data_IF_132287249754
#
_entry.id   IF_132287249754
#
_cell.length_a   1.000
_cell.length_b   1.000
_cell.length_c   1.000
_cell.angle_alpha   90.00
_cell.angle_beta   90.00
_cell.angle_gamma   90.00
#
_symmetry.space_group_name_H-M   'P 1'
#
loop_
_entity.id
_entity.type
_entity.pdbx_description
1 polymer ?
#
# COMPACT_ATOMS: atom_id res chain seq x y z
N UNK A 1 19.83 12.80 -9.63
CA UNK A 1 19.40 11.74 -10.44
C UNK A 1 17.76 11.60 -10.75
N UNK A 2 16.35 11.96 -9.81
CA UNK A 2 15.33 12.09 -10.39
C UNK A 2 14.86 12.91 -10.95
N UNK A 3 16.20 14.37 -11.47
CA UNK A 3 15.53 15.13 -11.97
C UNK A 3 16.12 14.86 -13.85
N UNK A 4 17.22 13.97 -14.07
CA UNK A 4 18.09 13.47 -14.51
C UNK A 4 16.84 12.56 -15.91
N UNK A 5 15.83 12.09 -15.16
CA UNK A 5 15.20 10.89 -15.54
C UNK A 5 14.31 11.91 -15.99
N UNK A 6 13.17 12.77 -15.04
CA UNK A 6 11.98 13.18 -15.82
C UNK A 6 12.62 13.71 -17.00
N UNK A 7 13.75 14.43 -17.53
CA UNK A 7 14.13 14.95 -18.97
C UNK A 7 14.01 13.61 -19.71
N UNK A 8 14.33 12.63 -19.34
CA UNK A 8 14.81 11.58 -20.60
C UNK A 8 13.77 11.13 -20.88
N UNK A 9 12.70 10.93 -19.83
CA UNK A 9 10.80 10.69 -19.89
C UNK A 9 10.35 11.37 -20.48
N UNK A 10 10.51 12.99 -20.31
CA UNK A 10 9.70 13.57 -21.14
C UNK A 10 9.89 13.94 -22.23
N UNK A 11 11.01 13.77 -22.89
CA UNK A 11 11.67 13.80 -24.52
C UNK A 11 11.40 13.40 -25.44
N UNK A 12 11.01 11.76 -24.80
CA UNK A 12 10.68 11.04 -25.95
C UNK A 12 9.15 10.45 -26.11
N UNK A 13 8.21 10.59 -25.47
CA UNK A 13 7.09 10.29 -24.91
C UNK A 13 5.64 10.05 -26.46
N UNK A 14 6.10 11.26 -27.38
CA UNK A 14 4.97 11.36 -27.89
C UNK A 14 5.55 11.57 -29.48
N UNK A 15 5.58 10.62 -30.40
CA UNK A 15 5.28 10.66 -31.92
C UNK A 15 4.12 10.36 -32.21
N UNK A 16 3.52 11.62 -33.31
CA UNK A 16 2.06 11.10 -33.98
C UNK A 16 2.84 10.38 -35.45
N UNK A 17 2.60 9.38 -35.22
CA UNK A 17 2.57 7.90 -36.17
C UNK A 17 1.90 8.09 -36.83
N UNK A 18 1.48 8.53 -38.56
CA UNK A 18 0.22 8.58 -39.09
C UNK A 18 -1.09 9.20 -38.24
N UNK A 19 -0.84 9.71 -37.69
CA UNK A 19 -2.35 10.14 -37.11
C UNK A 19 -2.41 9.64 -35.52
N UNK A 20 -1.78 8.53 -35.43
CA UNK A 20 -2.54 7.71 -33.56
C UNK A 20 -1.04 7.93 -32.94
N UNK A 21 -1.43 8.69 -31.74
CA UNK A 21 -0.45 8.86 -30.38
C UNK A 21 0.02 7.72 -29.69
N UNK A 22 1.10 7.48 -30.34
CA UNK A 22 1.87 6.03 -29.79
C UNK A 22 2.97 6.08 -28.86
N UNK A 23 2.94 5.58 -27.56
CA UNK A 23 3.77 6.22 -26.58
C UNK A 23 4.41 5.10 -26.22
N UNK A 24 5.45 5.46 -26.79
CA UNK A 24 6.78 4.58 -26.96
C UNK A 24 7.04 3.57 -25.30
N UNK A 25 7.58 2.24 -25.66
CA UNK A 25 8.32 1.62 -24.50
C UNK A 25 9.73 2.05 -23.93
N UNK A 26 9.55 2.17 -22.73
CA UNK A 26 10.95 2.80 -21.99
C UNK A 26 12.39 1.93 -22.59
N UNK A 27 13.32 1.97 -22.71
CA UNK A 27 14.53 1.16 -22.54
C UNK A 27 14.78 0.24 -21.64
N UNK A 28 15.02 -0.68 -21.92
CA UNK A 28 15.43 -1.86 -20.85
C UNK A 28 15.31 -1.61 -19.86
N UNK A 29 16.77 -0.44 -19.78
CA UNK A 29 17.34 -0.12 -18.68
C UNK A 29 16.25 0.75 -17.88
N UNK A 30 15.27 1.62 -18.55
CA UNK A 30 14.71 1.93 -17.84
C UNK A 30 13.19 1.61 -17.40
N UNK A 31 13.36 0.59 -18.18
CA UNK A 31 11.90 -0.47 -17.75
C UNK A 31 11.99 -1.35 -16.46
N UNK A 32 13.79 -1.75 -16.56
CA UNK A 32 14.23 -2.39 -15.80
C UNK A 32 14.15 -1.33 -13.53
N UNK A 33 14.61 0.16 -13.98
CA UNK A 33 14.80 1.21 -13.40
C UNK A 33 13.11 1.28 -12.62
N UNK A 34 12.28 1.36 -13.58
CA UNK A 34 10.97 1.46 -12.91
C UNK A 34 10.37 0.32 -12.47
N UNK A 35 10.81 -0.96 -12.77
CA UNK A 35 10.06 -2.00 -12.41
C UNK A 35 11.44 -2.27 -10.83
N UNK A 36 12.09 -1.85 -10.70
CA UNK A 36 12.94 -1.54 -9.34
C UNK A 36 12.41 -0.71 -8.49
N UNK A 37 12.10 0.51 -9.02
CA UNK A 37 12.07 1.78 -7.98
C UNK A 37 10.38 1.28 -6.94
N UNK A 38 10.58 0.88 -5.93
CA UNK A 38 10.09 0.81 -5.09
C UNK A 38 8.99 1.75 -4.65
N UNK A 39 9.65 3.26 -4.91
CA UNK A 39 9.35 4.14 -3.86
C UNK A 39 8.52 5.19 -4.28
N UNK A 40 7.88 5.19 -5.30
CA UNK A 40 6.56 6.47 -5.46
C UNK A 40 5.97 5.82 -6.69
N UNK A 41 4.93 6.13 -6.45
CA UNK A 41 3.19 5.94 -7.58
C UNK A 41 3.12 7.20 -8.49
N UNK A 42 4.25 8.40 -7.76
CA UNK A 42 3.83 9.63 -8.68
C UNK A 42 4.95 9.10 -9.93
N UNK A 43 6.21 8.16 -9.74
CA UNK A 43 7.10 8.09 -10.79
C UNK A 43 6.34 6.91 -11.76
N UNK A 44 5.77 6.24 -11.56
CA UNK A 44 5.29 5.40 -12.19
C UNK A 44 3.66 6.24 -13.22
N UNK A 45 3.25 7.11 -12.69
CA UNK A 45 2.19 7.88 -13.22
C UNK A 45 2.57 9.02 -14.29
N UNK A 46 3.58 9.73 -13.87
CA UNK A 46 4.33 10.40 -14.18
C UNK A 46 5.10 9.70 -15.88
N UNK A 47 5.37 8.64 -15.54
CA UNK A 47 6.48 7.70 -17.05
C UNK A 47 5.25 7.19 -17.53
N UNK A 48 4.08 6.87 -17.08
CA UNK A 48 2.89 6.55 -18.10
C UNK A 48 2.28 7.45 -18.71
N UNK A 49 2.44 8.82 -17.88
CA UNK A 49 0.97 10.13 -18.09
C UNK A 49 -0.01 9.61 -17.81
N UNK A 50 -0.25 8.61 -16.79
CA UNK A 50 -2.13 8.45 -16.66
C UNK A 50 -2.42 9.30 -15.43
N UNK A 51 -3.72 9.32 -15.44
CA UNK A 51 -4.10 9.46 -13.73
C UNK A 51 -4.40 8.52 -12.67
N UNK A 52 -4.51 8.51 -11.40
CA UNK A 52 -4.55 7.50 -10.19
C UNK A 52 -5.51 7.17 -10.26
N UNK A 53 -6.96 7.95 -11.00
CA UNK A 53 -7.99 6.47 -11.07
C UNK A 53 -7.74 5.72 -12.41
N UNK A 54 -7.16 5.80 -12.89
CA UNK A 54 -6.97 4.90 -14.10
C UNK A 54 -5.95 3.90 -13.47
N UNK A 55 -4.68 4.44 -12.99
CA UNK A 55 -4.02 3.49 -12.47
C UNK A 55 -4.74 2.47 -11.09
N UNK A 56 -5.36 2.90 -10.61
CA UNK A 56 -6.37 2.36 -9.74
C UNK A 56 -7.01 0.98 -9.86
N UNK A 57 -7.47 1.26 -11.62
CA UNK A 57 -8.26 0.86 -12.42
C UNK A 57 -7.21 -0.64 -12.80
N UNK A 58 -6.28 -0.18 -13.58
CA UNK A 58 -5.29 -1.09 -14.03
C UNK A 58 -4.72 -1.93 -12.74
N UNK A 59 -4.45 -1.23 -12.24
CA UNK A 59 -4.18 -2.11 -10.81
C UNK A 59 -4.81 -3.36 -10.66
N UNK A 60 -6.37 -3.05 -10.01
CA UNK A 60 -7.78 -4.01 -10.12
C UNK A 60 -7.64 -5.21 -10.85
N UNK A 61 -7.55 -4.69 -12.21
CA UNK A 61 -7.52 -5.85 -13.31
C UNK A 61 -6.41 -6.77 -13.74
N UNK A 62 -4.93 -5.97 -13.50
CA UNK A 62 -4.15 -6.82 -13.05
C UNK A 62 -3.65 -8.04 -12.23
N UNK A 63 -4.26 -7.46 -11.11
CA UNK A 63 -4.32 -8.18 -9.91
C UNK A 63 -5.32 -9.51 -9.71
N UNK A 64 -6.45 -9.03 -10.67
CA UNK A 64 -7.55 -10.26 -10.49
C UNK A 64 -7.23 -11.17 -11.82
N UNK A 65 -6.81 -10.48 -12.83
CA UNK A 65 -6.32 -11.41 -13.83
C UNK A 65 -4.80 -12.12 -13.63
N UNK A 66 -4.25 -11.68 -12.85
CA UNK A 66 -2.79 -12.49 -12.45
C UNK A 66 -3.06 -13.30 -11.46
N UNK A 67 -4.01 -13.51 -10.68
CA UNK A 67 -4.37 -14.47 -9.34
C UNK A 67 -5.39 -15.35 -10.31
N UNK A 68 -5.92 -15.35 -11.54
CA UNK A 68 -6.65 -16.22 -12.05
C UNK A 68 -5.86 -16.93 -12.47
N UNK A 69 -4.76 -16.89 -13.69
CA UNK A 69 -3.99 -17.54 -15.08
C UNK A 69 -2.54 -17.45 -14.51
N UNK A 70 -1.87 -16.62 -13.35
CA UNK A 70 -0.53 -17.16 -13.00
C UNK A 70 -0.47 -17.66 -11.52
N UNK A 71 0.52 -18.69 -11.31
CA UNK A 71 1.18 -19.19 -9.63
C UNK A 71 1.95 -18.04 -9.38
N UNK A 72 1.17 -17.33 -8.20
CA UNK A 72 1.85 -16.35 -7.46
C UNK A 72 2.46 -16.70 -6.92
N UNK A 73 3.63 -16.44 -6.53
CA UNK A 73 5.00 -16.73 -5.76
C UNK A 73 6.18 -17.14 -6.75
N UNK A 74 6.14 -17.35 -8.25
CA UNK A 74 7.39 -17.23 -9.25
C UNK A 74 7.31 -15.47 -9.75
N UNK A 75 8.76 -15.60 -9.65
CA UNK A 75 9.24 -14.15 -10.96
C UNK A 75 8.79 -14.37 -11.95
N UNK A 76 8.21 -13.23 -12.94
CA UNK A 76 7.72 -12.98 -13.96
C UNK A 76 8.77 -13.57 -15.12
N UNK A 77 9.61 -14.43 -15.13
CA UNK A 77 10.86 -14.96 -15.88
C UNK A 77 10.79 -16.44 -15.68
N UNK A 78 9.89 -17.15 -15.02
CA UNK A 78 9.59 -17.97 -14.81
C UNK A 78 8.05 -18.54 -14.81
N UNK A 79 7.58 -16.96 -14.83
CA UNK A 79 6.29 -17.82 -15.25
C UNK A 79 6.24 -18.31 -17.15
N UNK A 80 4.91 -18.89 -17.16
CA UNK A 80 4.63 -19.27 -18.70
C UNK A 80 4.29 -18.16 -19.26
N UNK A 81 4.93 -18.42 -20.57
CA UNK A 81 4.60 -16.71 -21.72
C UNK A 81 2.84 -17.04 -21.86
N UNK A 82 2.58 -18.08 -22.36
CA UNK A 82 0.88 -18.09 -22.53
C UNK A 82 0.06 -17.34 -21.86
N UNK A 83 0.25 -18.00 -20.53
CA UNK A 83 -0.54 -17.03 -19.31
C UNK A 83 -0.44 -15.55 -19.24
N UNK A 84 0.81 -14.98 -18.71
CA UNK A 84 1.58 -13.93 -19.02
C UNK A 84 0.51 -13.28 -20.19
N UNK A 85 0.69 -14.08 -21.69
CA UNK A 85 -0.55 -13.32 -22.54
C UNK A 85 -1.89 -13.35 -22.10
N UNK A 86 -2.59 -14.44 -22.01
CA UNK A 86 -3.80 -14.47 -21.12
C UNK A 86 -3.93 -12.98 -20.32
N UNK A 87 -3.26 -13.01 -18.74
CA UNK A 87 -3.35 -11.85 -18.69
C UNK A 87 -3.12 -10.71 -19.20
N UNK A 88 -2.33 -10.48 -19.94
CA UNK A 88 -2.89 -9.00 -20.99
C UNK A 88 -3.70 -8.87 -21.79
N UNK A 89 -3.93 -10.16 -22.60
CA UNK A 89 -5.22 -10.18 -23.53
C UNK A 89 -6.75 -9.73 -22.27
N UNK A 90 -6.74 -10.08 -21.01
CA UNK A 90 -8.04 -9.83 -20.50
C UNK A 90 -7.88 -8.30 -19.50
N UNK A 91 -6.81 -7.73 -19.62
CA UNK A 91 -6.48 -6.15 -19.08
C UNK A 91 -6.48 -5.47 -20.46
N UNK A 92 -6.34 -5.74 -21.29
CA UNK A 92 -6.24 -4.97 -22.62
C UNK A 92 -8.62 -5.01 -23.21
N UNK A 93 -8.73 -6.19 -22.74
CA UNK A 93 -9.91 -5.70 -23.16
C UNK A 93 -11.01 -4.62 -21.94
N UNK A 94 -10.61 -4.89 -20.95
CA UNK A 94 -10.91 -3.89 -20.02
C UNK A 94 -10.28 -2.74 -20.12
N UNK A 95 -9.48 -2.41 -20.53
CA UNK A 95 -8.77 -1.20 -20.18
C UNK A 95 -8.08 -0.80 -22.21
N UNK A 96 -8.98 -0.85 -22.84
CA UNK A 96 -8.75 -0.34 -24.19
C UNK A 96 -7.46 0.84 -24.59
N UNK A 97 -7.32 2.04 -23.43
CA UNK A 97 -6.27 3.20 -23.60
C UNK A 97 -5.04 2.23 -23.64
N UNK A 98 -4.74 1.48 -23.22
CA UNK A 98 -3.11 0.68 -23.38
C UNK A 98 -3.13 0.53 -24.49
N UNK A 99 -3.50 0.66 -25.72
CA UNK A 99 -3.61 -0.07 -27.23
C UNK A 99 -2.67 1.34 -27.29
N UNK A 100 -2.90 2.62 -27.02
CA UNK A 100 -1.75 3.28 -27.25
C UNK A 100 -0.15 3.24 -26.76
N UNK A 101 -0.15 2.40 -26.10
CA UNK A 101 1.18 1.99 -25.30
C UNK A 101 2.00 1.47 -26.02
N UNK A 102 3.27 1.17 -26.62
CA UNK A 102 4.09 0.44 -27.29
C UNK A 102 3.94 -1.15 -26.30
N UNK A 103 3.39 -2.12 -26.75
CA UNK A 103 3.41 -3.16 -25.98
C UNK A 103 2.56 -3.71 -24.17
N UNK A 104 1.83 -2.34 -25.07
CA UNK A 104 0.89 -2.15 -23.46
C UNK A 104 2.18 -2.26 -22.34
N UNK A 105 3.24 -1.27 -22.19
CA UNK A 105 4.09 -1.68 -21.31
C UNK A 105 3.84 -0.95 -20.15
N UNK A 106 3.01 -0.15 -19.59
CA UNK A 106 2.38 0.13 -18.41
C UNK A 106 1.88 -0.89 -17.59
N UNK A 107 0.76 -2.24 -18.52
CA UNK A 107 0.37 -3.42 -17.88
C UNK A 107 1.32 -3.90 -17.25
N UNK A 108 2.19 -4.37 -18.07
CA UNK A 108 3.47 -5.61 -18.08
C UNK A 108 4.45 -4.53 -16.90
N UNK A 109 4.69 -3.25 -16.69
CA UNK A 109 5.55 -3.12 -15.80
C UNK A 109 4.57 -3.23 -15.10
N UNK A 110 3.64 -2.89 -14.39
CA UNK A 110 2.26 -3.34 -13.24
C UNK A 110 2.52 -4.47 -12.36
N UNK A 111 2.28 -5.56 -13.38
CA UNK A 111 2.87 -6.96 -13.64
C UNK A 111 4.08 -7.29 -12.85
N UNK A 112 5.14 -7.34 -13.72
CA UNK A 112 6.25 -7.45 -12.74
C UNK A 112 6.72 -6.83 -11.86
N UNK A 113 6.35 -5.45 -11.22
CA UNK A 113 6.30 -5.21 -10.05
C UNK A 113 5.50 -6.01 -8.95
N UNK A 114 4.26 -6.38 -9.21
CA UNK A 114 3.28 -7.39 -8.58
C UNK A 114 4.03 -8.30 -7.82
N UNK A 115 3.94 -9.14 -9.20
CA UNK A 115 4.83 -10.36 -8.58
C UNK A 115 6.00 -10.22 -8.39
N UNK A 116 7.09 -9.10 -8.68
CA UNK A 116 8.50 -8.95 -7.63
C UNK A 116 8.14 -8.95 -5.96
N UNK A 117 6.96 -7.94 -5.69
CA UNK A 117 6.28 -8.09 -3.81
C UNK A 117 5.69 -9.25 -3.92
N UNK A 118 5.51 -10.08 -4.66
CA UNK A 118 4.62 -11.53 -3.98
C UNK A 118 6.22 -12.45 -3.71
N UNK A 119 7.20 -12.38 -4.80
CA UNK A 119 8.24 -12.90 -4.51
C UNK A 119 9.16 -13.24 -3.62
N UNK A 120 9.10 -11.88 -2.61
CA UNK A 120 9.92 -11.24 -1.89
C UNK A 120 8.97 -11.73 -0.25
N UNK A 121 7.57 -12.16 -0.32
CA UNK A 121 7.53 -12.95 0.96
C UNK A 121 7.44 -13.85 1.14
N UNK A 122 7.71 -14.98 0.46
CA UNK A 122 8.27 -16.41 0.78
C UNK A 122 9.56 -16.54 0.80
N UNK A 123 10.46 -15.55 0.31
CA UNK A 123 11.58 -16.00 0.82
C UNK A 123 12.26 -15.86 1.87
N UNK A 124 11.33 -14.77 2.84
CA UNK A 124 11.82 -14.36 3.73
C UNK A 124 10.99 -15.46 4.97
N UNK A 125 9.89 -16.46 4.55
CA UNK A 125 9.64 -17.07 5.82
C UNK A 125 10.38 -18.58 5.90
N UNK A 126 11.40 -18.57 4.67
CA UNK A 126 11.64 -20.23 4.97
C UNK A 126 13.44 -19.64 5.96
N UNK A 127 13.98 -18.39 6.04
CA UNK A 127 14.85 -18.31 6.96
C UNK A 127 14.95 -17.98 8.14
N UNK A 128 13.57 -18.00 8.63
CA UNK A 128 13.54 -17.95 10.44
C UNK A 128 13.14 -19.43 10.34
N UNK A 129 13.91 -20.22 10.61
CA UNK A 129 15.27 -21.38 11.25
C UNK A 129 15.92 -20.22 12.43
N UNK A 130 15.51 -20.46 13.67
CA UNK A 130 16.24 -19.52 14.69
C UNK A 130 17.72 -20.44 14.24
N UNK A 131 18.49 -19.74 14.04
CA UNK A 131 20.17 -20.32 13.75
C UNK A 131 20.49 -21.53 15.22
N UNK A 132 20.45 -22.49 15.18
CA UNK A 132 20.73 -23.35 16.18
C UNK A 132 21.16 -22.83 17.47
N UNK A 133 20.61 -22.59 18.15
CA UNK A 133 20.91 -21.87 19.49
C UNK A 133 22.04 -22.39 20.13
N UNK A 134 23.65 -21.87 20.05
CA UNK A 134 24.82 -22.22 20.48
C UNK A 134 24.67 -21.86 21.69
N UNK A 135 24.21 -23.01 22.59
CA UNK A 135 23.98 -22.83 23.98
C UNK A 135 25.07 -22.34 24.55
N UNK A 136 25.36 -20.68 25.16
CA UNK A 136 26.25 -20.40 25.94
C UNK A 136 26.02 -20.71 27.08
N UNK A 137 26.82 -21.84 28.14
CA UNK A 137 26.52 -22.27 29.16
C UNK A 137 26.40 -20.41 29.73
N UNK A 138 25.41 -20.44 31.05
CA UNK A 138 25.83 -19.84 32.23
C UNK A 138 26.84 -19.06 32.58
N UNK A 139 26.67 -17.87 32.91
CA UNK A 139 27.27 -17.19 33.96
C UNK A 139 26.34 -16.41 34.64
N UNK A 140 26.16 -17.04 35.71
CA UNK A 140 26.21 -16.44 37.12
C UNK A 140 25.70 -14.86 37.53
N UNK A 141 24.33 -14.44 37.92
CA UNK A 141 24.65 -13.33 39.17
C UNK A 141 24.93 -12.36 38.95
N UNK A 142 24.39 -11.28 39.78
CA UNK A 142 23.11 -11.24 40.74
C UNK A 142 22.19 -9.69 40.49
N UNK A 143 21.38 -10.11 41.54
CA UNK A 143 20.71 -8.97 42.39
C UNK A 143 20.16 -7.67 42.12
N UNK A 144 19.28 -7.46 42.40
CA UNK A 144 18.13 -6.17 42.43
C UNK A 144 18.99 -5.14 43.33
N UNK A 145 18.17 -3.52 43.29
CA UNK A 145 17.23 -3.14 44.34
C UNK A 145 16.36 -2.49 43.85
N UNK A 146 15.23 -2.99 44.96
CA UNK A 146 13.79 -2.29 44.85
C UNK A 146 13.94 -0.85 45.51
N UNK A 147 13.67 0.36 45.17
CA UNK A 147 13.67 1.60 45.58
C UNK A 147 12.10 2.03 45.48
N UNK A 148 11.68 2.68 46.25
CA UNK A 148 10.05 2.96 46.66
C UNK A 148 9.73 4.51 46.58
N UNK A 149 8.60 4.85 46.39
CA UNK A 149 8.23 6.28 47.04
C UNK A 149 7.76 7.35 45.66
N UNK A 150 6.78 8.34 45.35
CA UNK A 150 5.87 8.52 46.23
C UNK A 150 4.78 9.01 45.61
N UNK A 151 4.01 9.32 46.24
CA UNK A 151 2.31 9.89 46.04
C UNK A 151 2.88 11.11 45.64
N UNK A 152 1.86 11.53 44.78
CA UNK A 152 1.36 13.41 44.58
C UNK A 152 0.01 13.18 43.87
N UNK A 153 -0.49 13.60 44.96
CA UNK A 153 -1.95 14.15 44.59
C UNK A 153 -2.14 15.19 44.11
N UNK A 154 -2.25 15.16 42.94
CA UNK A 154 -2.43 16.82 42.34
C UNK A 154 -4.13 16.39 41.98
N UNK A 155 -4.93 17.50 43.16
CA UNK A 155 -6.21 18.00 42.67
C UNK A 155 -6.42 18.38 41.22
N UNK A 156 -7.26 18.35 40.78
CA UNK A 156 -8.00 18.39 39.10
C UNK A 156 -9.12 18.93 39.17
N UNK A 157 -9.28 20.23 38.80
CA UNK A 157 -10.36 21.31 38.90
C UNK A 157 -11.44 20.53 38.05
N UNK A 158 -12.99 20.34 37.96
CA UNK A 158 -13.70 19.73 37.42
C UNK A 158 -14.23 20.94 36.46
N UNK A 159 -13.50 20.47 35.44
CA UNK A 159 -14.03 21.41 34.03
C UNK A 159 -15.37 21.10 33.53
N UNK A 160 -16.46 22.55 33.53
CA UNK A 160 -17.74 22.02 33.38
C UNK A 160 -17.95 21.46 32.55
N UNK A 161 -18.65 20.29 31.89
CA UNK A 161 -19.43 19.13 31.51
C UNK A 161 -20.08 20.48 30.12
N UNK A 162 -19.18 20.27 28.94
CA UNK A 162 -20.11 21.08 27.93
C UNK A 162 -20.56 19.98 26.92
N UNK A 163 -22.15 20.29 26.92
CA UNK A 163 -23.14 19.07 26.37
C UNK A 163 -22.88 18.43 24.96
N UNK A 164 -22.55 17.67 24.74
CA UNK A 164 -22.19 16.64 23.29
C UNK A 164 -22.67 17.45 22.61
N UNK A 165 -21.91 18.19 21.29
CA UNK A 165 -22.47 19.12 20.83
C UNK A 165 -23.23 17.74 19.36
N UNK A 166 -24.37 17.21 19.63
CA UNK A 166 -24.96 16.61 18.37
C UNK A 166 -24.87 16.73 17.03
N UNK A 167 -23.82 16.60 16.06
CA UNK A 167 -23.77 16.79 15.33
C UNK A 167 -25.02 16.20 14.19
N UNK A 168 -25.44 17.33 13.54
CA UNK A 168 -26.59 17.02 12.43
C UNK A 168 -26.40 15.44 11.72
N UNK A 169 -26.87 15.01 11.48
CA UNK A 169 -26.85 13.55 10.15
C UNK A 169 -27.00 14.07 8.89
N UNK A 170 -26.93 15.37 8.65
CA UNK A 170 -26.21 16.04 7.01
C UNK A 170 -25.38 15.33 6.82
N UNK A 171 -25.79 14.11 5.61
CA UNK A 171 -25.50 13.63 4.42
C UNK A 171 -23.64 13.25 4.83
N UNK A 172 -22.97 13.29 5.66
CA UNK A 172 -21.69 13.17 5.99
C UNK A 172 -21.03 11.98 5.12
N UNK A 173 -20.37 13.44 3.72
CA UNK A 173 -19.96 12.97 2.61
C UNK A 173 -19.43 11.15 2.86
N UNK A 174 -18.93 10.09 2.45
CA UNK A 174 -18.00 8.82 3.23
C UNK A 174 -16.64 9.88 3.77
N UNK A 175 -15.74 10.53 3.01
CA UNK A 175 -14.81 10.80 3.64
C UNK A 175 -14.67 11.20 5.33
N UNK A 176 -15.64 11.57 5.74
CA UNK A 176 -15.69 12.43 7.00
C UNK A 176 -15.56 11.29 7.47
N UNK A 177 -16.05 9.63 7.64
CA UNK A 177 -15.83 8.72 8.63
C UNK A 177 -14.44 8.06 8.79
N UNK A 178 -13.95 8.25 7.48
CA UNK A 178 -12.52 7.73 7.66
C UNK A 178 -11.62 8.68 7.67
N UNK A 179 -11.68 10.14 7.89
CA UNK A 179 -11.23 11.00 8.69
C UNK A 179 -11.06 11.33 9.78
N UNK A 180 -12.30 11.16 10.55
CA UNK A 180 -12.50 10.91 11.88
C UNK A 180 -11.87 9.70 12.07
N UNK A 181 -11.81 9.05 11.85
CA UNK A 181 -10.90 7.57 11.88
C UNK A 181 -9.04 7.77 11.82
N UNK A 182 -8.88 8.35 10.91
CA UNK A 182 -7.22 8.77 11.32
C UNK A 182 -6.76 9.47 11.66
N UNK A 183 -8.04 10.68 11.70
CA UNK A 183 -7.20 12.11 13.02
C UNK A 183 -7.39 11.44 14.27
N UNK A 184 -7.76 10.50 14.89
CA UNK A 184 -7.53 9.75 16.21
C UNK A 184 -6.17 8.82 16.39
N UNK A 185 -5.91 8.57 15.31
CA UNK A 185 -4.49 8.27 15.51
C UNK A 185 -3.63 8.84 16.05
N UNK A 186 -2.28 8.17 16.59
CA UNK A 186 -1.29 9.49 17.16
C UNK A 186 -0.01 9.16 16.55
N UNK A 187 0.60 9.05 15.84
CA UNK A 187 0.35 10.96 15.38
C UNK A 187 -0.90 10.83 14.16
N UNK A 188 -1.84 12.04 14.37
CA UNK A 188 -2.73 12.02 13.00
C UNK A 188 -2.33 11.48 11.84
N UNK A 189 -3.32 10.79 11.02
CA UNK A 189 -3.17 10.31 9.69
C UNK A 189 -4.34 10.83 8.87
N UNK A 190 -4.74 12.05 8.49
CA UNK A 190 -5.59 13.14 7.59
C UNK A 190 -4.75 13.03 6.47
N UNK A 191 -3.49 13.57 6.57
CA UNK A 191 -3.07 13.43 5.18
C UNK A 191 -3.00 12.28 4.41
N UNK A 192 -3.67 10.91 4.84
CA UNK A 192 -3.85 9.77 4.47
C UNK A 192 -5.18 9.62 3.56
N UNK A 193 -6.39 10.51 4.00
CA UNK A 193 -7.35 10.00 3.70
C UNK A 193 -8.12 9.81 2.21
N UNK A 194 -7.71 10.67 1.24
CA UNK A 194 -7.61 10.26 -0.28
C UNK A 194 -6.73 8.83 -0.86
N UNK A 195 -5.64 8.77 0.12
CA UNK A 195 -4.73 7.17 -0.07
C UNK A 195 -5.90 6.24 0.18
N UNK A 196 -6.47 6.00 1.31
CA UNK A 196 -7.76 5.37 2.04
C UNK A 196 -8.73 4.84 0.40
N UNK A 197 -9.42 6.39 0.62
CA UNK A 197 -10.71 6.14 -0.17
C UNK A 197 -10.81 5.55 -1.59
N UNK A 198 -9.33 5.93 -2.08
CA UNK A 198 -8.87 5.41 -3.61
C UNK A 198 -8.93 4.01 -3.16
N UNK A 199 -8.54 3.16 -2.22
CA UNK A 199 -7.94 1.81 -1.88
C UNK A 199 -9.36 1.34 -1.33
N UNK A 200 -10.54 1.70 -1.47
CA UNK A 200 -11.83 1.42 -1.54
C UNK A 200 -12.02 1.38 0.29
N UNK A 201 -11.62 2.31 1.23
CA UNK A 201 -11.90 2.68 2.58
C UNK A 201 -12.60 4.08 1.74
N UNK A 202 -13.68 3.95 2.00
CA UNK A 202 -13.94 4.99 1.62
C UNK A 202 -15.51 5.71 2.28
N UNK A 203 -16.10 4.81 3.36
CA UNK A 203 -17.51 4.82 4.21
C UNK A 203 -16.92 3.79 5.56
N UNK A 204 -18.17 4.13 6.14
CA UNK A 204 -18.30 3.30 7.63
C UNK A 204 -18.06 1.46 7.21
N UNK A 205 -18.79 1.33 6.25
CA UNK A 205 -18.91 -0.01 5.94
C UNK A 205 -18.13 -0.76 6.01
N UNK A 206 -16.88 -0.26 4.59
CA UNK A 206 -15.84 -0.53 4.09
C UNK A 206 -15.09 -0.37 5.33
N UNK A 207 -14.49 0.46 5.99
CA UNK A 207 -13.74 0.86 7.11
C UNK A 207 -14.22 -0.42 8.00
N UNK A 208 -15.16 -0.65 8.87
CA UNK A 208 -16.05 -1.52 9.61
C UNK A 208 -15.38 -2.77 8.61
N UNK A 209 -15.54 -3.24 7.42
CA UNK A 209 -15.29 -4.42 6.84
C UNK A 209 -13.62 -4.69 6.49
N UNK A 210 -12.64 -3.45 6.74
CA UNK A 210 -11.34 -3.62 7.16
C UNK A 210 -10.81 -3.63 8.41
N UNK A 211 -11.08 -3.37 9.31
CA UNK A 211 -11.49 -3.85 10.60
C UNK A 211 -11.55 -4.84 11.01
N UNK A 212 -12.45 -5.75 10.18
CA UNK A 212 -12.84 -7.11 11.02
C UNK A 212 -11.77 -8.25 10.70
N UNK A 213 -10.88 -7.68 9.37
CA UNK A 213 -9.58 -8.24 8.86
C UNK A 213 -8.86 -9.06 9.82
N UNK A 214 -8.17 -10.28 10.44
CA UNK A 214 -7.50 -10.59 11.10
C UNK A 214 -6.41 -9.96 10.85
N UNK A 215 -5.56 -9.78 12.54
CA UNK A 215 -4.32 -8.61 12.65
C UNK A 215 -2.84 -8.39 10.93
N UNK A 216 -2.77 -10.42 10.99
CA UNK A 216 -2.03 -10.21 9.66
C UNK A 216 -2.47 -10.15 8.35
N UNK A 217 -3.81 -10.33 8.41
CA UNK A 217 -4.33 -9.53 6.98
C UNK A 217 -4.45 -8.38 6.79
N UNK A 218 -4.38 -7.32 7.89
CA UNK A 218 -4.53 -6.20 7.86
C UNK A 218 -2.88 -5.70 7.72
N UNK A 219 -2.24 -5.86 8.27
CA UNK A 219 -0.50 -5.76 8.23
C UNK A 219 -0.21 -6.21 6.78
N UNK A 220 -0.74 -7.56 6.39
CA UNK A 220 -0.44 -7.50 4.77
C UNK A 220 -0.73 -6.43 4.18
N UNK A 221 -2.02 -6.13 3.73
CA UNK A 221 -2.66 -4.99 3.37
C UNK A 221 -1.60 -3.46 3.12
N UNK A 222 -1.50 -3.76 4.63
CA UNK A 222 -0.67 -2.04 4.56
C UNK A 222 0.50 -2.35 3.61
N UNK A 223 1.14 -3.54 4.04
CA UNK A 223 2.43 -3.54 3.46
C UNK A 223 2.44 -3.56 1.74
N UNK A 224 1.33 -4.09 0.99
CA UNK A 224 1.19 -4.21 -0.30
C UNK A 224 0.31 -3.00 -0.85
N UNK A 225 0.18 -2.06 -0.03
CA UNK A 225 -0.27 -1.14 -0.36
C UNK A 225 0.31 0.34 0.02
N UNK A 226 1.84 0.13 0.89
CA UNK A 226 2.13 1.27 1.77
C UNK A 226 2.69 1.96 0.19
N UNK A 227 3.13 1.31 -0.83
CA UNK A 227 3.59 1.98 -2.34
C UNK A 227 2.70 3.19 -2.41
N UNK A 228 1.23 3.09 -1.93
CA UNK A 228 -0.04 4.17 -2.45
C UNK A 228 -0.10 5.14 -1.16
N UNK A 229 -0.02 4.51 -0.16
CA UNK A 229 -0.27 5.27 1.31
C UNK A 229 1.06 6.07 1.70
N UNK A 230 2.06 5.51 1.31
CA UNK A 230 3.63 6.26 1.34
C UNK A 230 3.40 6.51 3.48
N UNK A 231 3.13 5.73 4.00
CA UNK A 231 3.24 5.85 5.31
C UNK A 231 4.79 5.12 5.80
N UNK A 232 5.15 6.05 6.74
CA UNK A 232 6.77 5.35 7.29
C UNK A 232 6.23 4.14 8.79
N UNK A 233 7.23 3.36 8.53
CA UNK A 233 7.11 2.45 9.56
C UNK A 233 6.41 2.50 10.75
N UNK A 234 6.52 4.08 11.29
CA UNK A 234 6.54 4.25 12.78
C UNK A 234 4.39 4.52 12.32
N UNK A 235 4.26 5.54 11.42
CA UNK A 235 2.52 5.55 11.21
C UNK A 235 1.88 4.47 10.44
N UNK A 236 2.51 3.09 10.11
CA UNK A 236 2.11 2.09 9.92
C UNK A 236 1.94 1.50 11.22
N UNK A 237 2.38 1.26 12.61
CA UNK A 237 2.50 0.87 13.45
C UNK A 237 1.97 1.80 14.53
N UNK A 238 1.63 2.82 14.02
CA UNK A 238 0.37 3.84 14.87
C UNK A 238 -0.89 3.49 14.48
N UNK A 239 -1.16 3.43 12.95
CA UNK A 239 -2.39 2.64 12.31
C UNK A 239 -3.11 1.51 12.61
N UNK A 240 -2.22 0.48 13.10
CA UNK A 240 -2.17 -0.89 13.27
C UNK A 240 -2.91 -0.82 15.02
N UNK A 241 -2.20 -0.17 15.37
CA UNK A 241 -2.80 -0.18 16.75
C UNK A 241 -3.87 0.95 17.37
N UNK A 242 -4.11 1.76 16.37
CA UNK A 242 -5.38 2.41 16.08
C UNK A 242 -6.53 1.41 16.07
N UNK A 243 -6.29 0.62 15.16
CA UNK A 243 -7.20 -0.56 14.13
C UNK A 243 -7.69 -1.25 15.78
N UNK A 244 -6.63 -1.58 16.22
CA UNK A 244 -7.06 -2.53 17.28
C UNK A 244 -7.56 -2.18 18.43
N UNK A 245 -7.21 -0.88 18.93
CA UNK A 245 -8.09 -0.44 20.16
C UNK A 245 -9.28 0.18 19.77
N UNK A 246 -9.85 0.28 17.89
CA UNK A 246 -10.71 1.06 17.62
C UNK A 246 -11.58 -0.67 17.70
N UNK A 247 -11.04 -1.84 17.18
CA UNK A 247 -11.75 -2.83 17.01
C UNK A 247 -12.40 -3.46 18.22
N UNK A 248 -11.51 -3.38 19.75
CA UNK A 248 -11.93 -4.17 20.91
C UNK A 248 -13.24 -3.40 21.13
N UNK A 249 -13.43 -1.98 20.84
CA UNK A 249 -14.34 -0.92 21.18
C UNK A 249 -15.81 -1.17 20.66
N UNK A 250 -15.86 -2.11 19.51
CA UNK A 250 -17.04 -3.18 18.46
C UNK A 250 -17.37 -3.89 19.43
N UNK A 251 -16.61 -5.09 20.19
CA UNK A 251 -17.16 -6.21 20.71
C UNK A 251 -17.82 -5.90 22.00
N UNK A 252 -17.50 -5.04 22.44
CA UNK A 252 -18.61 -4.89 24.05
C UNK A 252 -20.18 -4.55 23.62
#
# INVERSE_FOLDING_TARGET
>A
MRNTLKKMISARQIARDRGREVRYRPSDQEFSWLARSTTAIDDFLDACDIDIAKYASLKASVRAAAKEHLVLGLPAREQDSESIKTVMSAVLQTHPWLRTYERNWPAMLYLHRYLKSRTRFRTSSQKTQPPPYRRKQSSSRPSSPVLSHADALASTSPQPEQPPNIPDPAIVSGKGVVRQFLQLASPSLEAYIDAFVMLGIRDQASLQGFLSWPPNARVQWLNEENGILRMSRLEVGSFLLHCENTARRYVT
#
